data_IF_542600623909
#
_entry.id   IF_542600623909
#
_cell.length_a   1.000
_cell.length_b   1.000
_cell.length_c   1.000
_cell.angle_alpha   90.00
_cell.angle_beta   90.00
_cell.angle_gamma   90.00
#
_symmetry.space_group_name_H-M   'P 1'
#
loop_
_entity.id
_entity.type
_entity.pdbx_description
1 polymer ?
#
# COMPACT_ATOMS: atom_id res chain seq x y z
N UNK A 1 17.94 5.43 19.49
CA UNK A 1 17.50 6.36 19.04
C UNK A 1 16.26 5.67 18.34
N UNK A 2 14.78 5.23 19.19
CA UNK A 2 13.88 4.46 18.82
C UNK A 2 13.65 4.36 17.55
N UNK A 3 14.00 4.04 16.56
CA UNK A 3 13.27 3.62 15.50
C UNK A 3 11.90 2.53 15.58
N UNK A 4 11.00 2.48 16.12
CA UNK A 4 10.24 1.46 16.72
C UNK A 4 9.48 0.99 15.24
N UNK A 5 9.79 -0.30 15.43
CA UNK A 5 8.68 -1.02 14.63
C UNK A 5 7.88 -0.53 12.83
N UNK A 6 8.30 0.50 12.37
CA UNK A 6 7.61 1.10 11.08
C UNK A 6 8.63 0.82 10.25
N UNK A 7 7.82 0.11 9.39
CA UNK A 7 8.42 -0.20 7.75
C UNK A 7 8.44 1.35 6.83
N UNK A 8 9.19 0.57 5.60
CA UNK A 8 8.48 1.63 4.68
C UNK A 8 8.51 0.94 3.12
N UNK A 9 7.52 1.41 2.27
CA UNK A 9 8.00 0.76 0.55
C UNK A 9 8.14 1.56 -0.29
N UNK A 10 9.07 1.89 -0.94
CA UNK A 10 9.04 2.53 -2.32
C UNK A 10 8.56 2.25 -3.62
N UNK A 11 7.37 2.73 -3.67
CA UNK A 11 6.74 2.25 -5.19
C UNK A 11 7.12 3.12 -6.44
N UNK A 12 7.35 2.26 -7.29
CA UNK A 12 8.07 2.64 -8.61
C UNK A 12 6.65 2.88 -9.85
N UNK A 13 6.27 3.97 -10.11
CA UNK A 13 5.55 4.28 -10.98
C UNK A 13 6.13 4.36 -12.46
N UNK A 14 4.96 4.86 -13.63
CA UNK A 14 5.46 5.32 -14.47
C UNK A 14 6.11 6.98 -15.02
N UNK A 15 6.80 6.83 -15.79
CA UNK A 15 7.78 8.14 -16.49
C UNK A 15 8.59 8.36 -15.04
N UNK A 16 9.12 7.80 -14.23
CA UNK A 16 10.37 7.54 -12.98
C UNK A 16 10.02 8.37 -11.89
N UNK A 17 8.60 8.48 -11.82
CA UNK A 17 7.69 8.84 -10.41
C UNK A 17 7.99 7.67 -9.61
N UNK A 18 8.23 8.10 -8.23
CA UNK A 18 8.69 7.21 -7.42
C UNK A 18 7.90 7.67 -6.05
N UNK A 19 7.07 6.68 -5.22
CA UNK A 19 6.82 7.49 -3.59
C UNK A 19 7.25 6.49 -2.43
N UNK A 20 7.33 6.71 -1.48
CA UNK A 20 7.71 6.08 -0.59
C UNK A 20 6.02 6.32 0.47
N UNK A 21 5.51 4.88 0.87
CA UNK A 21 4.35 4.93 2.08
C UNK A 21 5.35 4.31 3.28
N UNK A 22 4.94 4.90 4.41
CA UNK A 22 5.94 4.03 5.46
C UNK A 22 4.29 2.92 6.17
N UNK A 23 4.65 2.36 6.54
CA UNK A 23 4.00 1.13 6.83
C UNK A 23 3.46 1.17 8.44
N UNK A 24 2.42 0.84 9.38
CA UNK A 24 2.17 0.56 10.03
C UNK A 24 2.54 -0.33 10.85
N UNK A 25 3.78 -1.05 11.96
CA UNK A 25 4.41 -1.94 12.51
C UNK A 25 3.96 -3.24 11.93
N UNK A 26 2.50 -3.43 12.22
CA UNK A 26 1.88 -5.27 12.11
C UNK A 26 1.77 -5.21 10.59
N UNK A 27 1.31 -4.59 9.96
CA UNK A 27 1.99 -4.27 8.05
C UNK A 27 3.37 -4.92 7.80
N UNK A 28 3.96 -4.25 8.86
CA UNK A 28 5.52 -4.67 8.42
C UNK A 28 6.22 -5.72 8.76
N UNK A 29 5.65 -6.34 9.72
CA UNK A 29 6.29 -7.75 10.22
C UNK A 29 5.48 -8.47 9.34
N UNK A 30 4.30 -8.50 9.11
CA UNK A 30 3.66 -9.59 7.80
C UNK A 30 4.29 -9.61 6.84
N UNK A 31 4.71 -8.44 6.41
CA UNK A 31 5.15 -8.50 4.91
C UNK A 31 6.94 -8.69 5.13
N UNK A 32 7.42 -8.26 5.95
CA UNK A 32 8.58 -9.14 6.38
C UNK A 32 8.79 -10.34 6.67
N UNK A 33 7.16 -11.46 7.50
CA UNK A 33 7.27 -12.49 7.51
C UNK A 33 7.04 -13.00 6.06
N UNK A 34 6.24 -12.69 5.43
CA UNK A 34 6.28 -13.17 3.83
C UNK A 34 7.63 -13.26 2.96
N UNK A 35 8.36 -12.05 3.17
CA UNK A 35 9.63 -12.22 2.43
C UNK A 35 10.41 -13.31 3.07
N UNK A 36 10.36 -13.48 3.91
CA UNK A 36 11.56 -14.80 4.64
C UNK A 36 12.98 -13.99 4.12
N UNK A 37 13.55 -15.67 3.66
CA UNK A 37 15.46 -15.27 3.32
C UNK A 37 15.02 -14.84 1.72
N UNK A 38 14.13 -14.56 1.21
CA UNK A 38 14.28 -14.10 -0.36
C UNK A 38 15.19 -13.09 -0.49
N UNK A 39 15.75 -12.90 -1.76
CA UNK A 39 16.67 -11.97 -1.57
C UNK A 39 16.23 -10.97 -2.05
N UNK A 40 17.12 -10.09 -2.56
CA UNK A 40 16.71 -8.52 -3.07
C UNK A 40 16.25 -8.23 -4.12
N UNK A 41 16.21 -9.47 -5.08
CA UNK A 41 15.62 -9.08 -6.78
C UNK A 41 14.64 -9.89 -6.09
N UNK A 42 13.98 -10.87 -5.69
CA UNK A 42 12.91 -11.86 -5.33
C UNK A 42 11.57 -10.64 -5.46
N UNK A 43 10.52 -11.62 -5.79
CA UNK A 43 9.27 -10.67 -5.66
C UNK A 43 9.28 -10.61 -4.45
N UNK A 44 7.95 -9.45 -3.59
CA UNK A 44 7.95 -9.51 -2.22
C UNK A 44 6.16 -10.53 -1.97
N UNK A 45 5.68 -10.45 -3.18
CA UNK A 45 4.59 -11.60 -2.93
C UNK A 45 4.77 -12.38 -4.67
N UNK A 46 5.43 -13.56 -4.54
CA UNK A 46 5.28 -14.63 -5.43
C UNK A 46 4.06 -15.13 -5.79
N UNK A 47 4.05 -15.23 -7.24
CA UNK A 47 3.00 -16.69 -7.56
C UNK A 47 2.72 -17.75 -6.82
N UNK A 48 1.88 -18.71 -6.81
CA UNK A 48 1.51 -19.90 -6.47
C UNK A 48 2.16 -20.84 -7.51
N UNK A 49 1.60 -20.90 -9.07
CA UNK A 49 2.53 -20.95 -10.08
C UNK A 49 3.27 -20.93 -10.13
N UNK A 50 4.84 -21.23 -9.68
CA UNK A 50 6.04 -21.21 -9.67
C UNK A 50 6.12 -22.13 -11.20
N UNK A 51 6.77 -21.24 -12.01
CA UNK A 51 7.67 -21.76 -12.96
C UNK A 51 8.84 -21.33 -12.60
N UNK A 52 10.39 -21.48 -13.07
CA UNK A 52 11.39 -21.36 -12.46
C UNK A 52 11.99 -20.40 -12.68
N UNK A 53 11.52 -18.94 -12.90
CA UNK A 53 11.90 -18.07 -13.09
C UNK A 53 11.47 -16.71 -11.78
N UNK A 54 10.94 -17.09 -10.77
CA UNK A 54 10.16 -15.99 -9.81
C UNK A 54 9.87 -15.09 -10.27
N UNK A 55 8.04 -15.57 -10.79
CA UNK A 55 7.13 -14.74 -11.21
C UNK A 55 6.04 -13.88 -10.07
N UNK A 56 5.90 -12.56 -10.25
CA UNK A 56 5.80 -12.26 -9.23
C UNK A 56 3.89 -12.29 -9.15
N UNK A 57 2.94 -11.90 -8.28
CA UNK A 57 1.35 -11.65 -8.66
C UNK A 57 1.02 -11.03 -9.83
N UNK A 58 0.36 -11.83 -10.49
CA UNK A 58 -0.23 -10.95 -11.58
C UNK A 58 -1.60 -9.94 -11.22
N UNK A 59 -1.85 -9.03 -11.68
CA UNK A 59 -2.69 -7.70 -11.20
C UNK A 59 -4.44 -8.68 -11.27
N UNK A 60 -4.33 -9.74 -12.67
CA UNK A 60 -5.77 -10.37 -12.28
C UNK A 60 -5.62 -11.39 -11.40
N UNK A 61 -4.79 -11.87 -10.42
CA UNK A 61 -4.45 -13.01 -9.69
C UNK A 61 -4.96 -11.98 -8.14
N UNK A 62 -4.32 -10.97 -8.02
CA UNK A 62 -4.81 -9.42 -7.30
C UNK A 62 -6.09 -9.10 -7.44
N UNK A 63 -6.78 -9.04 -8.14
CA UNK A 63 -8.48 -8.87 -8.29
C UNK A 63 -8.83 -10.02 -7.67
N UNK A 64 -8.85 -10.90 -8.37
CA UNK A 64 -9.50 -12.45 -7.53
C UNK A 64 -9.29 -12.63 -6.18
N UNK A 65 -8.06 -12.49 -6.01
CA UNK A 65 -7.51 -12.75 -4.36
C UNK A 65 -8.34 -11.54 -3.50
N UNK A 66 -8.86 -10.46 -4.23
CA UNK A 66 -9.42 -9.47 -3.33
C UNK A 66 -10.97 -9.59 -3.53
N UNK A 67 -11.22 -10.15 -4.37
CA UNK A 67 -12.72 -10.22 -4.45
C UNK A 67 -13.10 -11.60 -3.77
N UNK A 68 -12.27 -12.84 -3.44
CA UNK A 68 -12.79 -13.91 -2.77
C UNK A 68 -12.68 -13.39 -0.78
N UNK A 69 -11.27 -12.64 -0.76
CA UNK A 69 -11.69 -12.19 1.02
C UNK A 69 -12.93 -10.78 0.99
N UNK A 70 -13.13 -10.05 -0.24
CA UNK A 70 -14.43 -9.80 0.69
C UNK A 70 -15.91 -10.83 0.51
N UNK A 71 -15.72 -11.76 -0.34
CA UNK A 71 -16.74 -12.75 -0.22
C UNK A 71 -16.52 -13.23 1.11
N UNK A 72 -15.41 -13.87 1.64
CA UNK A 72 -15.45 -14.42 2.96
C UNK A 72 -15.74 -13.59 4.17
N UNK A 73 -15.25 -12.21 3.83
CA UNK A 73 -15.60 -11.30 5.07
C UNK A 73 -17.07 -11.11 5.18
N UNK A 74 -17.84 -11.06 4.12
CA UNK A 74 -19.01 -10.67 3.90
C UNK A 74 -19.57 -9.45 3.60
N UNK A 75 -18.78 -8.68 3.06
CA UNK A 75 -18.76 -7.16 1.98
C UNK A 75 -19.79 -7.91 1.20
N UNK A 76 -21.22 -6.89 1.01
CA UNK A 76 -22.00 -6.73 0.44
C UNK A 76 -21.26 -5.93 -0.81
N UNK A 77 -21.18 -6.36 -2.30
CA UNK A 77 -21.18 -5.70 -3.24
C UNK A 77 -19.97 -5.97 -3.68
N UNK A 78 -19.23 -5.22 -4.82
CA UNK A 78 -17.98 -5.30 -5.71
C UNK A 78 -16.50 -4.96 -5.29
N UNK A 79 -15.97 -5.88 -4.25
CA UNK A 79 -14.51 -5.63 -3.78
C UNK A 79 -13.81 -5.58 -4.65
N UNK A 80 -12.74 -4.75 -4.96
CA UNK A 80 -11.80 -4.55 -5.78
C UNK A 80 -10.69 -3.89 -5.21
N UNK A 81 -9.35 -3.99 -5.87
CA UNK A 81 -8.21 -3.09 -5.19
C UNK A 81 -8.53 -1.30 -4.90
N UNK A 82 -9.13 -1.17 -6.11
CA UNK A 82 -9.60 -0.09 -6.45
C UNK A 82 -11.09 0.69 -5.57
N UNK A 83 -11.58 -0.50 -5.11
CA UNK A 83 -11.96 -0.48 -3.91
C UNK A 83 -12.03 -0.11 -2.58
N UNK A 84 -11.08 -0.95 -2.45
CA UNK A 84 -9.98 -1.27 -0.90
C UNK A 84 -9.15 0.19 -1.51
N UNK A 85 -8.53 0.58 -2.07
CA UNK A 85 -7.72 1.99 -2.23
C UNK A 85 -8.35 3.73 -2.05
N UNK A 86 -9.94 3.29 -2.47
CA UNK A 86 -10.71 4.50 -1.93
C UNK A 86 -11.39 4.00 -0.06
N UNK A 87 -11.23 3.03 0.28
CA UNK A 87 -11.85 2.88 1.29
C UNK A 87 -10.29 3.26 1.85
N UNK A 88 -9.12 3.34 2.07
CA UNK A 88 -8.09 3.83 2.73
C UNK A 88 -8.29 5.15 2.59
N UNK A 89 -8.81 5.71 1.50
CA UNK A 89 -9.20 7.14 1.04
C UNK A 89 -9.28 7.99 2.64
N UNK A 90 -10.85 7.12 2.18
CA UNK A 90 -11.66 7.73 3.41
C UNK A 90 -11.76 7.83 4.83
N UNK A 91 -11.49 6.12 5.09
CA UNK A 91 -10.79 5.88 6.43
C UNK A 91 -9.90 7.08 6.41
N UNK A 92 -8.60 6.82 6.28
CA UNK A 92 -7.67 7.79 6.33
C UNK A 92 -7.88 9.30 7.03
N UNK A 93 -9.14 9.90 5.90
CA UNK A 93 -9.21 11.42 6.26
C UNK A 93 -10.22 11.38 7.34
N UNK A 94 -11.39 10.46 7.41
CA UNK A 94 -11.89 10.27 8.88
C UNK A 94 -11.42 10.14 10.13
N UNK A 95 -10.02 9.96 9.82
CA UNK A 95 -8.99 9.77 10.87
C UNK A 95 -8.38 10.73 10.91
N UNK A 96 -8.44 11.89 9.91
CA UNK A 96 -7.77 13.02 10.56
C UNK A 96 -6.39 13.06 9.67
N UNK A 97 -6.20 11.73 8.89
CA UNK A 97 -5.19 12.50 7.94
C UNK A 97 -5.19 13.54 7.38
N UNK A 98 -4.21 14.36 7.21
CA UNK A 98 -4.17 15.39 6.04
C UNK A 98 -4.43 14.98 4.62
N UNK A 99 -5.12 15.85 3.67
CA UNK A 99 -5.72 15.56 2.31
C UNK A 99 -4.17 14.96 1.72
N UNK A 100 -3.06 16.10 1.94
CA UNK A 100 -1.85 15.92 1.17
C UNK A 100 -0.91 14.35 1.48
N UNK A 101 -1.30 13.63 2.71
CA UNK A 101 -0.53 12.54 3.10
C UNK A 101 -1.38 11.65 2.30
N UNK A 102 -2.67 11.80 2.11
CA UNK A 102 -3.27 10.98 1.77
C UNK A 102 -3.36 11.08 0.21
N UNK A 103 -2.70 12.25 -0.74
CA UNK A 103 -2.57 12.24 -1.89
C UNK A 103 -1.22 11.52 -2.30
N UNK A 104 -0.30 12.18 -1.52
CA UNK A 104 1.27 11.58 -1.34
C UNK A 104 1.03 9.83 -1.62
N UNK A 105 0.41 9.45 -0.62
CA UNK A 105 0.43 7.87 -0.14
C UNK A 105 -0.15 7.43 -1.24
N UNK A 106 -1.32 8.06 -2.15
CA UNK A 106 -1.97 7.48 -3.14
C UNK A 106 -1.44 7.49 -4.48
N UNK A 107 -0.77 8.31 -4.20
CA UNK A 107 0.15 9.00 -5.93
C UNK A 107 -1.18 9.35 -7.40
N UNK A 108 -1.87 10.25 -6.45
CA UNK A 108 -2.87 10.78 -7.67
C UNK A 108 -2.27 11.74 -8.38
N UNK A 109 -2.15 12.28 -9.25
CA UNK A 109 -1.65 13.48 -10.01
C UNK A 109 -2.74 14.55 -10.14
N UNK A 110 -3.99 14.18 -9.72
CA UNK A 110 -5.13 14.82 -10.12
C UNK A 110 -6.77 14.97 -9.08
N UNK A 111 -6.49 15.60 -8.24
CA UNK A 111 -7.34 16.52 -7.58
C UNK A 111 -7.09 17.81 -7.29
N UNK A 112 -7.28 18.13 -8.03
CA UNK A 112 -6.79 19.54 -8.42
C UNK A 112 -6.23 20.80 -7.26
N UNK A 113 -5.02 21.05 -8.20
CA UNK A 113 -3.74 22.14 -7.77
C UNK A 113 -4.34 22.71 -6.27
N UNK A 114 -2.94 22.71 -5.70
CA UNK A 114 -2.33 23.66 -4.71
C UNK A 114 -0.71 22.88 -4.24
N UNK A 115 0.20 23.08 -5.41
CA UNK A 115 1.21 22.84 -4.53
C UNK A 115 1.68 23.52 -3.44
N UNK A 116 1.15 23.97 -2.28
CA UNK A 116 1.76 24.55 -1.34
C UNK A 116 1.22 23.74 -0.20
N UNK A 117 1.40 23.21 0.21
CA UNK A 117 1.98 22.00 1.60
C UNK A 117 3.39 21.54 1.30
N UNK A 118 3.87 22.68 1.05
CA UNK A 118 5.39 21.97 1.42
C UNK A 118 5.22 22.01 2.82
N UNK A 119 5.83 20.16 3.06
CA UNK A 119 6.53 19.43 3.99
C UNK A 119 5.77 18.56 3.90
N UNK A 120 6.43 17.55 3.07
CA UNK A 120 6.10 15.99 3.54
C UNK A 120 7.28 15.80 4.61
N UNK A 121 6.77 15.33 6.23
CA UNK A 121 7.29 14.87 7.22
C UNK A 121 7.87 13.55 7.05
N UNK A 122 9.21 13.70 7.14
CA UNK A 122 10.33 12.66 6.44
C UNK A 122 9.57 10.86 7.46
N UNK A 123 8.55 11.35 8.50
CA UNK A 123 8.39 10.78 9.44
C UNK A 123 6.52 10.28 8.93
N UNK A 124 6.18 10.89 7.93
CA UNK A 124 4.51 10.89 8.11
C UNK A 124 3.96 9.99 6.90
N UNK A 125 2.35 8.97 6.55
CA UNK A 125 1.96 8.40 5.59
C UNK A 125 0.51 8.81 6.34
N UNK A 126 -0.12 8.94 4.99
CA UNK A 126 -1.69 8.09 5.92
C UNK A 126 -1.94 6.95 5.97
N UNK A 127 -0.85 6.21 5.93
CA UNK A 127 -0.98 4.50 5.97
C UNK A 127 -1.04 4.18 7.47
N UNK A 128 -0.76 5.52 8.28
CA UNK A 128 -0.14 5.65 9.98
C UNK A 128 -1.50 6.07 10.25
N UNK A 129 -2.82 6.27 9.71
CA UNK A 129 -3.89 6.86 10.30
C UNK A 129 -5.15 5.86 10.13
N UNK A 130 -4.43 4.32 10.16
CA UNK A 130 -5.31 2.96 9.88
C UNK A 130 -4.71 2.30 10.80
N UNK A 131 -5.78 1.26 11.54
CA UNK A 131 -5.58 0.49 12.47
C UNK A 131 -4.45 -0.27 11.61
N UNK A 132 -3.67 -0.88 12.36
CA UNK A 132 -2.21 -2.12 12.30
C UNK A 132 -2.98 -3.37 12.45
#
# INVERSE_FOLDING_TARGET
NSRGDSGQVTLFGKGRKTRTVLLPEGVWNELSQMRGDASDNDAVFPSREGDADGHHLDRSQVYRIVAAAGKRAGIKGKVSPHWLRHAHASHSLDRGAPIHLVQATLGHESVATTSRYLHARPNDSSSLYLPG
#
